data_IF_389899394662
#
_entry.id   IF_389899394662
#
_cell.length_a   1.000
_cell.length_b   1.000
_cell.length_c   1.000
_cell.angle_alpha   90.00
_cell.angle_beta   90.00
_cell.angle_gamma   90.00
#
_symmetry.space_group_name_H-M   'P 1'
#
loop_
_entity.id
_entity.type
_entity.pdbx_description
1 polymer ?
#
# COMPACT_ATOMS: atom_id res chain seq x y z
N UNK A 1 45.62 0.62 -24.04
CA UNK A 1 46.49 1.95 -23.42
C UNK A 1 45.82 3.07 -22.74
N UNK A 2 46.28 3.08 -21.31
CA UNK A 2 47.05 2.87 -20.46
C UNK A 2 46.62 2.95 -19.37
N UNK A 3 47.18 1.64 -18.60
CA UNK A 3 47.68 1.29 -17.06
C UNK A 3 48.51 2.19 -16.84
N UNK A 4 48.09 2.50 -15.09
CA UNK A 4 49.65 2.62 -14.35
C UNK A 4 50.11 3.84 -14.38
N UNK A 5 49.08 5.03 -13.50
CA UNK A 5 49.65 6.01 -13.14
C UNK A 5 48.61 6.38 -11.54
N UNK A 6 49.00 5.60 -11.06
CA UNK A 6 48.70 6.59 -9.18
C UNK A 6 49.41 5.94 -7.84
N UNK A 7 50.14 5.41 -8.25
CA UNK A 7 51.06 4.43 -7.34
C UNK A 7 52.49 5.19 -6.80
N UNK A 8 52.87 5.97 -7.87
CA UNK A 8 53.93 6.88 -7.88
C UNK A 8 53.46 8.38 -6.68
N UNK A 9 52.21 8.60 -6.78
CA UNK A 9 52.22 9.28 -5.73
C UNK A 9 52.01 9.18 -4.54
N UNK A 10 52.25 7.75 -3.99
CA UNK A 10 51.73 6.84 -2.14
C UNK A 10 53.79 7.17 -2.26
N UNK A 11 54.55 6.91 -3.16
CA UNK A 11 56.09 6.74 -2.86
C UNK A 11 56.45 7.95 -2.81
N UNK A 12 56.13 8.97 -3.06
CA UNK A 12 56.35 10.45 -2.85
C UNK A 12 56.17 11.15 -1.66
N UNK A 13 55.72 10.54 -0.85
CA UNK A 13 55.40 10.99 0.68
C UNK A 13 56.49 10.07 1.65
N UNK A 14 57.35 9.28 0.93
CA UNK A 14 58.61 8.66 1.60
C UNK A 14 59.64 9.14 1.65
N UNK A 15 59.89 10.45 1.51
CA UNK A 15 61.38 11.06 1.01
C UNK A 15 61.81 11.46 2.91
N UNK A 16 62.87 10.73 3.28
CA UNK A 16 63.03 10.95 4.69
C UNK A 16 63.99 12.62 4.29
N UNK A 17 63.18 13.37 4.52
CA UNK A 17 64.06 15.11 4.94
C UNK A 17 65.42 14.96 5.72
N UNK A 18 66.14 14.78 4.98
CA UNK A 18 67.42 14.97 5.53
C UNK A 18 67.82 15.80 6.29
N UNK A 19 68.51 15.65 7.53
CA UNK A 19 69.19 15.83 8.62
C UNK A 19 68.67 17.53 8.61
N UNK A 20 68.35 18.82 9.00
CA UNK A 20 68.30 19.49 8.50
C UNK A 20 68.91 19.89 9.86
N UNK A 21 70.05 20.27 9.74
CA UNK A 21 70.74 20.84 11.48
C UNK A 21 70.60 22.00 12.31
N UNK A 22 70.70 21.40 13.80
CA UNK A 22 69.96 22.46 14.95
C UNK A 22 70.53 23.60 14.89
N UNK A 23 69.84 24.75 13.80
CA UNK A 23 69.80 25.70 14.21
C UNK A 23 69.22 25.99 15.31
N UNK A 24 69.98 26.62 16.55
CA UNK A 24 69.95 27.19 17.64
C UNK A 24 68.88 28.39 17.43
N UNK A 25 67.52 28.50 17.21
CA UNK A 25 66.98 29.48 17.06
C UNK A 25 66.22 30.67 18.28
N UNK A 26 67.46 31.53 18.21
CA UNK A 26 67.29 32.26 19.15
C UNK A 26 66.70 33.50 19.10
N UNK A 27 65.59 33.46 20.19
CA UNK A 27 64.24 34.56 20.52
C UNK A 27 65.04 35.73 19.65
N UNK A 28 64.21 36.65 18.58
CA UNK A 28 64.43 37.84 18.31
C UNK A 28 63.15 38.78 18.74
N UNK A 29 63.99 39.86 19.13
CA UNK A 29 63.08 40.67 19.81
C UNK A 29 62.45 42.07 18.62
N UNK A 30 61.47 41.94 18.88
CA UNK A 30 60.64 43.01 17.98
C UNK A 30 60.74 44.41 18.57
N UNK A 31 61.36 45.22 17.94
CA UNK A 31 61.43 46.44 18.46
C UNK A 31 63.01 47.48 18.59
N UNK A 32 63.09 48.69 18.63
CA UNK A 32 64.75 49.37 19.25
C UNK A 32 65.05 49.01 20.47
N UNK A 33 66.39 49.02 20.73
CA UNK A 33 67.13 48.07 21.94
C UNK A 33 66.97 49.65 23.07
N UNK A 34 66.17 49.41 23.77
CA UNK A 34 66.96 50.60 25.03
C UNK A 34 68.43 50.89 25.10
N UNK A 35 68.71 51.94 24.80
CA UNK A 35 70.00 52.89 24.95
C UNK A 35 70.91 52.79 26.36
N UNK A 36 70.14 52.18 27.69
CA UNK A 36 70.92 51.95 28.75
C UNK A 36 70.26 50.78 29.51
N UNK A 37 71.52 50.29 30.06
CA UNK A 37 70.70 49.12 30.86
C UNK A 37 69.87 49.33 32.48
N UNK A 38 69.24 50.72 32.25
CA UNK A 38 68.34 51.00 33.55
C UNK A 38 66.91 51.28 32.93
N UNK A 39 66.28 51.09 31.55
CA UNK A 39 65.56 51.47 30.93
C UNK A 39 64.23 50.35 30.88
N UNK A 40 63.33 50.31 31.36
CA UNK A 40 62.07 49.46 30.94
C UNK A 40 62.19 48.57 29.34
N UNK A 41 62.31 47.16 29.25
CA UNK A 41 62.33 46.53 27.85
C UNK A 41 60.80 46.51 27.22
N UNK A 42 60.96 47.62 26.51
CA UNK A 42 59.68 47.80 25.59
C UNK A 42 59.42 46.76 24.52
N UNK A 43 60.31 46.22 24.28
CA UNK A 43 60.56 45.42 23.33
C UNK A 43 59.49 43.94 23.33
N UNK A 44 58.76 43.82 22.10
CA UNK A 44 58.30 42.34 22.37
C UNK A 44 58.41 41.31 21.61
N UNK A 45 58.84 39.89 23.12
CA UNK A 45 59.31 39.14 22.57
C UNK A 45 58.58 38.08 21.81
N UNK A 46 59.34 37.78 20.57
CA UNK A 46 58.78 37.18 19.22
C UNK A 46 58.90 36.12 19.88
N UNK A 47 58.24 35.05 20.26
CA UNK A 47 58.05 33.54 19.94
C UNK A 47 57.47 32.63 19.09
N UNK A 48 58.00 32.21 18.28
CA UNK A 48 57.89 31.20 17.28
C UNK A 48 57.58 29.71 18.20
N UNK A 49 56.24 29.79 18.63
CA UNK A 49 55.83 28.60 18.88
C UNK A 49 56.10 27.67 18.52
N UNK A 50 56.92 26.66 18.98
CA UNK A 50 57.15 25.10 18.08
C UNK A 50 56.88 24.63 17.35
N UNK A 51 57.78 24.35 16.74
CA UNK A 51 57.08 22.88 15.33
C UNK A 51 55.58 21.99 16.11
N UNK A 52 54.49 21.83 15.47
CA UNK A 52 53.75 21.08 16.40
C UNK A 52 54.65 19.65 15.54
N UNK A 53 54.33 19.20 16.74
CA UNK A 53 55.06 17.33 15.35
C UNK A 53 54.02 17.12 14.21
N UNK A 54 53.95 16.75 12.75
CA UNK A 54 53.57 16.35 11.78
C UNK A 54 52.79 15.64 12.05
N UNK A 55 53.50 14.26 13.02
CA UNK A 55 53.13 13.42 12.79
C UNK A 55 51.90 12.99 14.23
N UNK A 56 51.73 14.18 14.92
CA UNK A 56 50.69 14.38 16.29
C UNK A 56 49.59 14.60 15.40
N UNK A 57 50.01 16.04 14.51
CA UNK A 57 48.83 16.29 14.33
C UNK A 57 48.10 14.89 12.90
N UNK A 58 48.51 14.67 12.47
CA UNK A 58 48.54 13.57 11.59
C UNK A 58 48.10 12.37 12.19
N UNK A 59 48.44 11.97 13.37
CA UNK A 59 47.58 11.01 14.53
C UNK A 59 46.05 11.92 14.79
N UNK A 60 45.89 13.12 15.13
CA UNK A 60 44.58 13.62 15.59
C UNK A 60 43.90 13.90 14.97
N UNK A 61 43.86 13.55 12.82
CA UNK A 61 43.62 14.22 12.57
C UNK A 61 42.80 12.73 11.76
N UNK A 62 43.72 11.52 11.83
CA UNK A 62 43.69 10.21 11.96
C UNK A 62 42.46 9.52 12.70
N UNK A 63 42.69 9.92 14.42
CA UNK A 63 41.83 9.44 15.37
C UNK A 63 40.65 10.40 15.01
N UNK A 64 40.58 11.52 15.52
CA UNK A 64 39.16 12.16 15.83
C UNK A 64 38.46 12.95 14.18
N UNK A 65 38.88 12.78 12.66
CA UNK A 65 38.50 12.49 11.69
C UNK A 65 37.90 11.64 10.48
N UNK A 66 39.18 10.58 10.83
CA UNK A 66 39.12 9.45 9.84
C UNK A 66 38.81 8.04 10.64
N UNK A 67 38.79 8.01 11.71
CA UNK A 67 38.32 6.76 12.46
C UNK A 67 36.94 6.82 12.96
N UNK A 68 36.45 7.57 13.79
CA UNK A 68 35.52 7.41 13.90
C UNK A 68 34.15 7.29 13.07
N UNK A 69 34.09 7.94 11.95
CA UNK A 69 33.00 7.81 11.24
C UNK A 69 33.53 6.15 10.62
N UNK A 70 34.52 6.26 10.43
CA UNK A 70 34.92 4.35 9.59
C UNK A 70 34.99 3.82 10.36
N UNK A 71 34.87 3.99 11.58
CA UNK A 71 34.78 3.00 12.65
C UNK A 71 33.05 2.44 13.06
N UNK A 72 31.98 3.72 13.28
CA UNK A 72 30.75 3.88 12.96
C UNK A 72 29.96 2.93 11.34
N UNK A 73 30.71 3.07 10.71
CA UNK A 73 30.19 2.93 9.15
C UNK A 73 30.61 1.19 8.81
N UNK A 74 31.47 0.91 9.76
CA UNK A 74 32.22 -1.05 9.95
C UNK A 74 31.66 -1.19 10.50
N UNK A 75 31.26 -0.91 12.02
CA UNK A 75 30.16 -1.42 12.89
C UNK A 75 28.59 -1.76 12.57
N UNK A 76 27.94 -0.84 11.74
CA UNK A 76 26.83 -1.06 10.92
C UNK A 76 26.70 -1.66 9.49
N UNK A 77 28.13 -1.80 9.05
CA UNK A 77 28.15 -2.94 7.67
C UNK A 77 28.55 -4.39 8.61
N UNK A 78 28.98 -4.33 10.10
CA UNK A 78 29.22 -5.98 10.46
C UNK A 78 27.70 -6.28 10.71
N UNK A 79 27.36 -5.34 11.84
CA UNK A 79 25.67 -5.77 11.45
C UNK A 79 24.85 -6.41 10.50
N UNK A 80 24.98 -5.61 9.40
CA UNK A 80 24.30 -5.75 8.24
C UNK A 80 24.74 -7.53 7.64
N UNK A 81 25.82 -7.31 7.90
CA UNK A 81 26.52 -8.89 7.69
C UNK A 81 25.81 -9.62 8.27
N UNK A 82 25.69 -9.87 9.80
CA UNK A 82 25.18 -10.43 10.79
C UNK A 82 23.81 -10.72 10.43
N UNK A 83 22.96 -9.77 10.18
CA UNK A 83 21.46 -9.68 10.38
C UNK A 83 21.39 -10.78 8.61
N UNK A 84 22.16 -10.53 7.79
CA UNK A 84 22.11 -10.92 6.37
C UNK A 84 21.96 -12.43 6.51
N UNK A 85 23.37 -12.91 7.36
CA UNK A 85 23.57 -14.47 7.55
C UNK A 85 22.44 -15.18 7.97
N UNK A 86 21.62 -14.38 9.16
CA UNK A 86 20.72 -14.95 10.05
C UNK A 86 18.85 -15.29 9.37
N UNK A 87 18.86 -13.63 8.78
CA UNK A 87 17.91 -13.89 8.00
C UNK A 87 17.78 -13.88 6.26
N UNK A 88 18.87 -13.70 5.86
CA UNK A 88 18.86 -14.36 4.30
C UNK A 88 19.01 -12.79 3.56
N UNK A 89 18.08 -11.50 3.79
CA UNK A 89 17.71 -10.42 3.37
C UNK A 89 18.23 -9.24 4.59
N UNK A 90 18.11 -8.17 3.75
CA UNK A 90 18.49 -6.55 4.36
C UNK A 90 16.71 -6.39 4.98
N UNK A 91 15.82 -6.83 4.58
CA UNK A 91 14.51 -6.08 5.02
C UNK A 91 14.71 -6.22 6.36
N UNK A 92 15.19 -4.91 7.48
CA UNK A 92 15.72 -4.82 8.63
C UNK A 92 14.33 -3.97 9.37
N UNK A 93 13.93 -4.05 10.10
CA UNK A 93 12.91 -3.44 10.86
C UNK A 93 13.25 -2.29 11.18
N UNK A 94 12.32 -1.17 11.70
CA UNK A 94 13.19 0.62 11.48
C UNK A 94 13.82 0.69 13.22
N UNK A 95 13.28 0.09 13.90
CA UNK A 95 13.41 -0.08 15.21
C UNK A 95 14.63 -1.14 15.36
N UNK A 96 15.21 -1.56 14.72
CA UNK A 96 15.92 -3.31 15.03
C UNK A 96 17.16 -2.86 15.28
N UNK A 97 17.31 -3.47 16.81
CA UNK A 97 19.27 -3.76 16.90
C UNK A 97 19.52 -5.05 16.67
N UNK A 98 20.79 -4.92 16.18
CA UNK A 98 21.49 -6.10 15.72
C UNK A 98 22.76 -6.16 16.62
N UNK A 99 22.66 -7.54 17.50
CA UNK A 99 23.47 -7.76 18.91
C UNK A 99 23.51 -7.24 19.50
N UNK A 100 24.48 -7.45 20.75
CA UNK A 100 24.18 -6.43 22.27
C UNK A 100 23.89 -7.82 23.25
N UNK A 101 23.74 -7.40 24.23
CA UNK A 101 23.40 -8.88 25.64
C UNK A 101 22.08 -8.26 25.51
N UNK A 102 20.67 -9.17 25.92
CA UNK A 102 19.72 -9.29 26.17
C UNK A 102 19.67 -8.37 27.59
N UNK A 103 18.67 -7.06 27.92
CA UNK A 103 18.51 -6.58 28.60
C UNK A 103 19.47 -5.69 29.24
N UNK A 104 20.53 -5.63 28.72
CA UNK A 104 21.36 -4.44 28.80
C UNK A 104 20.62 -2.72 28.50
N UNK A 105 20.61 -2.03 29.64
CA UNK A 105 19.87 -1.27 29.78
C UNK A 105 21.75 -0.06 29.78
N UNK A 106 21.70 0.06 28.26
CA UNK A 106 23.01 1.05 27.80
C UNK A 106 22.23 2.25 26.87
N UNK A 107 22.53 3.16 27.18
CA UNK A 107 22.53 4.58 26.46
C UNK A 107 23.60 4.68 25.61
N UNK A 108 23.49 4.63 23.95
CA UNK A 108 24.39 5.08 23.08
C UNK A 108 25.69 4.90 23.73
N UNK A 109 27.12 4.61 23.33
CA UNK A 109 28.37 3.91 23.78
C UNK A 109 28.92 3.03 24.84
N UNK A 110 27.83 2.44 25.47
CA UNK A 110 28.55 1.28 26.38
C UNK A 110 28.77 -0.11 25.71
N UNK A 111 29.88 -0.52 25.41
CA UNK A 111 30.27 -2.20 25.23
C UNK A 111 29.60 -3.34 25.13
N UNK A 112 28.36 -3.00 25.58
CA UNK A 112 27.16 -3.95 25.33
C UNK A 112 25.82 -3.66 24.70
N UNK A 113 25.67 -2.61 23.96
CA UNK A 113 24.36 -2.00 23.47
C UNK A 113 24.61 -2.62 22.27
N UNK A 114 23.61 -2.96 22.14
CA UNK A 114 23.65 -3.49 20.15
C UNK A 114 23.68 -2.50 19.11
N UNK A 115 23.93 -2.95 17.85
CA UNK A 115 24.01 -1.92 16.95
C UNK A 115 22.04 -1.25 15.93
N UNK A 116 22.01 -0.03 15.82
CA UNK A 116 20.88 0.50 15.69
C UNK A 116 20.88 0.53 14.31
N UNK A 117 20.67 -0.89 13.93
CA UNK A 117 21.13 -1.34 12.19
C UNK A 117 19.33 -1.06 11.53
N UNK A 118 18.41 -1.02 11.72
CA UNK A 118 17.28 -0.62 11.13
C UNK A 118 17.08 1.34 10.74
N UNK A 119 17.48 2.07 11.77
CA UNK A 119 17.83 3.27 11.47
C UNK A 119 19.46 3.59 10.84
N UNK A 120 20.11 2.93 10.81
CA UNK A 120 21.11 3.12 10.53
C UNK A 120 21.40 2.78 8.81
N UNK A 121 21.11 1.32 8.52
CA UNK A 121 20.09 1.14 7.00
C UNK A 121 18.99 2.57 6.19
N UNK A 122 18.24 2.91 7.12
CA UNK A 122 17.54 4.36 6.56
C UNK A 122 18.12 5.22 6.67
N UNK A 123 19.58 5.71 7.46
CA UNK A 123 19.91 6.72 6.88
C UNK A 123 21.38 6.46 5.74
N UNK A 124 21.48 5.28 5.36
CA UNK A 124 21.92 5.13 4.01
C UNK A 124 21.27 5.28 2.70
N UNK A 125 20.03 4.89 3.33
CA UNK A 125 18.73 4.85 2.21
C UNK A 125 18.72 6.66 1.70
N UNK A 126 18.68 7.22 2.71
CA UNK A 126 18.86 8.77 2.79
C UNK A 126 20.25 9.07 2.34
N UNK A 127 21.54 9.02 2.38
CA UNK A 127 22.31 9.35 2.08
C UNK A 127 22.47 9.36 0.38
N UNK A 128 22.14 7.89 0.09
CA UNK A 128 21.74 7.49 -1.43
C UNK A 128 21.19 8.47 -2.30
N UNK A 129 20.07 8.60 -1.78
CA UNK A 129 18.82 9.89 -2.18
C UNK A 129 19.60 11.25 -2.75
N UNK A 130 20.21 11.27 -1.35
CA UNK A 130 21.02 12.79 -1.45
C UNK A 130 22.39 13.04 -2.26
N UNK A 131 22.56 11.63 -3.12
CA UNK A 131 24.06 11.30 -3.47
C UNK A 131 25.27 11.71 -2.30
N UNK A 132 24.89 11.80 -1.18
CA UNK A 132 26.16 11.49 -0.18
C UNK A 132 26.95 10.00 0.40
N UNK A 133 26.46 9.41 -0.25
CA UNK A 133 27.09 7.99 -0.21
C UNK A 133 28.22 7.71 -1.02
N UNK A 134 29.65 7.57 -0.26
CA UNK A 134 30.73 7.17 -1.19
C UNK A 134 30.63 6.08 -1.53
N UNK A 135 30.98 5.92 -3.00
CA UNK A 135 30.56 4.74 -4.19
C UNK A 135 31.25 3.52 -2.99
N UNK A 136 32.22 3.37 -2.83
CA UNK A 136 32.90 2.02 -2.24
C UNK A 136 31.55 1.59 -0.80
N UNK A 137 31.18 2.79 -0.49
CA UNK A 137 30.37 2.18 0.89
C UNK A 137 29.17 1.67 0.11
N UNK A 138 28.47 2.04 -1.09
CA UNK A 138 27.34 1.71 -1.61
C UNK A 138 27.18 -0.06 -2.24
N UNK A 139 28.65 -0.03 -2.76
CA UNK A 139 28.90 -1.15 -3.61
C UNK A 139 29.16 -2.01 -2.51
N UNK A 140 29.57 -1.98 -1.24
CA UNK A 140 29.46 -3.21 0.12
C UNK A 140 28.52 -3.42 0.24
N UNK A 141 27.53 -2.57 0.22
CA UNK A 141 25.87 -2.93 0.54
C UNK A 141 25.29 -3.29 -0.36
N UNK A 142 25.29 -3.07 -1.63
CA UNK A 142 24.81 -4.11 -3.11
C UNK A 142 25.09 -5.57 -3.04
N UNK A 143 26.58 -5.75 -2.73
CA UNK A 143 26.76 -6.62 -2.26
C UNK A 143 25.67 -7.43 -1.59
N UNK A 144 25.95 -7.00 0.03
CA UNK A 144 24.81 -7.54 1.03
C UNK A 144 23.24 -7.61 0.53
N UNK A 145 23.18 -6.98 -0.63
CA UNK A 145 21.63 -7.06 -0.97
C UNK A 145 20.84 -6.15 -0.82
N UNK A 146 21.59 -4.84 -0.44
CA UNK A 146 20.77 -3.29 0.46
C UNK A 146 19.66 -3.08 -0.97
N UNK A 147 18.23 -3.37 -0.31
CA UNK A 147 17.72 -2.37 -1.00
C UNK A 147 17.17 -1.18 -0.69
N UNK A 148 17.83 0.17 -1.91
CA UNK A 148 18.07 1.22 -1.38
C UNK A 148 16.15 1.99 -1.45
N UNK A 149 15.64 2.00 -2.06
CA UNK A 149 14.44 2.29 -2.54
C UNK A 149 13.16 1.14 -1.76
N UNK A 150 12.77 0.85 -0.59
CA UNK A 150 11.71 -0.41 -0.63
C UNK A 150 10.36 -0.09 -0.40
N UNK A 151 10.16 1.07 -1.13
CA UNK A 151 8.50 1.39 -1.61
C UNK A 151 8.84 1.10 -3.23
N UNK A 152 10.08 1.45 -3.87
CA UNK A 152 9.52 0.80 -5.52
C UNK A 152 9.45 -0.66 -5.37
N UNK A 153 10.51 -1.13 -4.60
CA UNK A 153 11.02 -2.41 -4.71
C UNK A 153 9.23 -3.03 -4.25
N UNK A 154 8.97 -2.76 -3.24
CA UNK A 154 7.52 -3.36 -2.82
C UNK A 154 6.03 -2.80 -3.82
N UNK A 155 6.54 -1.94 -4.54
CA UNK A 155 6.01 -1.47 -6.16
C UNK A 155 5.69 -2.13 -7.08
N UNK A 156 7.20 -2.96 -7.14
CA UNK A 156 7.62 -3.57 -8.34
C UNK A 156 7.11 -5.63 -7.78
N UNK A 157 6.81 -5.60 -6.76
CA UNK A 157 6.15 -6.72 -6.46
C UNK A 157 4.92 -6.82 -6.92
N UNK A 158 4.60 -6.02 -5.86
CA UNK A 158 2.75 -6.23 -6.48
C UNK A 158 2.79 -5.70 -7.75
N UNK A 159 3.24 -4.83 -8.59
CA UNK A 159 3.22 -4.96 -10.04
C UNK A 159 3.34 -6.41 -10.56
N UNK A 160 3.99 -7.07 -10.26
CA UNK A 160 4.05 -8.89 -10.63
C UNK A 160 3.03 -10.07 -10.08
N UNK A 161 2.77 -8.95 -8.93
CA UNK A 161 1.20 -9.78 -8.15
C UNK A 161 -0.08 -9.43 -9.14
N UNK A 162 0.51 -8.42 -9.52
CA UNK A 162 -1.00 -7.69 -10.42
C UNK A 162 -1.00 -8.43 -11.76
N UNK A 163 -0.12 -8.55 -12.20
CA UNK A 163 -0.23 -9.30 -13.59
C UNK A 163 -0.36 -10.86 -13.37
N UNK A 164 -0.09 -11.56 -12.89
CA UNK A 164 -0.30 -12.89 -11.84
C UNK A 164 -1.45 -13.17 -12.13
N UNK A 165 -2.61 -12.01 -11.30
CA UNK A 165 -3.46 -11.92 -10.93
C UNK A 165 -4.25 -11.82 -12.13
N UNK A 166 -4.11 -10.58 -12.92
CA UNK A 166 -4.80 -10.39 -14.52
C UNK A 166 -4.73 -11.48 -15.27
N UNK A 167 -3.03 -12.90 -15.36
CA UNK A 167 -2.97 -14.31 -16.32
C UNK A 167 -4.17 -14.90 -15.80
N UNK A 168 -4.16 -15.33 -14.33
CA UNK A 168 -5.11 -16.31 -13.49
C UNK A 168 -6.91 -15.41 -13.58
N UNK A 169 -7.18 -14.25 -13.53
CA UNK A 169 -8.58 -13.78 -13.47
C UNK A 169 -9.27 -13.01 -15.10
N UNK A 170 -8.19 -12.58 -15.77
CA UNK A 170 -8.62 -11.38 -16.75
C UNK A 170 -8.96 -10.57 -16.39
N UNK A 171 -8.67 -9.79 -15.12
CA UNK A 171 -8.72 -8.89 -14.60
C UNK A 171 -8.22 -8.19 -13.68
N UNK A 172 -7.72 -6.83 -12.94
CA UNK A 172 -8.03 -6.30 -12.38
C UNK A 172 -8.81 -5.88 -11.17
N UNK A 173 -10.24 -5.81 -11.40
CA UNK A 173 -11.36 -5.79 -10.36
C UNK A 173 -11.14 -7.01 -9.41
N UNK A 174 -10.59 -6.93 -8.83
CA UNK A 174 -10.02 -8.03 -8.04
C UNK A 174 -10.92 -7.63 -6.34
N UNK A 175 -11.82 -8.94 -5.80
CA UNK A 175 -12.78 -8.39 -4.10
C UNK A 175 -10.95 -8.16 -2.98
N UNK A 176 -11.62 -6.81 -2.32
CA UNK A 176 -11.09 -7.00 -1.30
C UNK A 176 -9.46 -7.95 -0.68
N UNK A 177 -10.29 -8.86 -0.50
CA UNK A 177 -10.29 -10.16 0.31
C UNK A 177 -8.97 -10.91 -0.61
N UNK A 178 -8.60 -11.03 -1.71
CA UNK A 178 -8.39 -11.08 -3.01
C UNK A 178 -6.22 -11.49 -2.46
N UNK A 179 -6.19 -12.57 -2.49
CA UNK A 179 -4.66 -12.42 -2.47
C UNK A 179 -4.05 -13.71 -3.14
N UNK A 180 -2.93 -12.74 -3.65
CA UNK A 180 -1.60 -13.91 -4.87
C UNK A 180 -0.52 -13.88 -4.16
N UNK A 181 0.45 -14.99 -4.54
CA UNK A 181 1.81 -14.80 -4.42
C UNK A 181 2.15 -13.98 -2.98
N UNK A 182 1.55 -14.41 -2.26
CA UNK A 182 1.65 -14.01 -0.62
C UNK A 182 1.60 -12.42 -0.93
N UNK A 183 0.57 -11.75 -1.67
CA UNK A 183 0.61 -10.37 -1.38
C UNK A 183 -1.31 -10.00 -1.16
N UNK A 184 -1.66 -9.45 -0.38
CA UNK A 184 -3.09 -8.80 -0.23
C UNK A 184 -3.35 -8.04 -1.73
N UNK A 185 -3.19 -8.69 -2.78
CA UNK A 185 -3.69 -7.84 -3.78
C UNK A 185 -4.94 -6.69 -4.01
N UNK A 186 -5.77 -7.79 -3.95
CA UNK A 186 -7.15 -6.93 -3.49
C UNK A 186 -7.01 -5.65 -3.01
N UNK A 187 -6.94 -5.46 -1.50
CA UNK A 187 -6.40 -4.45 -0.47
C UNK A 187 -5.34 -3.55 -1.38
N UNK A 188 -4.63 -3.70 -1.87
CA UNK A 188 -3.47 -2.83 -2.51
C UNK A 188 -4.08 -2.16 -4.32
N UNK A 189 -4.38 -2.76 -4.94
CA UNK A 189 -5.74 -2.33 -6.14
C UNK A 189 -7.04 -1.14 -5.43
N UNK A 190 -6.91 -1.66 -4.52
CA UNK A 190 -7.95 -1.01 -3.58
C UNK A 190 -7.47 0.29 -3.24
N UNK A 191 -6.60 0.36 -2.40
CA UNK A 191 -5.12 1.74 -1.95
C UNK A 191 -5.36 2.41 -3.51
N UNK A 192 -4.67 1.46 -4.40
CA UNK A 192 -3.97 2.48 -5.62
C UNK A 192 -5.34 3.49 -6.37
N UNK A 193 -6.36 2.92 -5.98
CA UNK A 193 -7.17 3.61 -7.21
C UNK A 193 -7.77 4.51 -5.66
N UNK A 194 -7.53 4.80 -4.65
CA UNK A 194 -7.78 6.24 -3.72
C UNK A 194 -7.01 7.29 -4.45
N UNK A 195 -7.60 8.40 -4.10
CA UNK A 195 -6.41 9.69 -4.23
C UNK A 195 -4.83 9.43 -3.82
N UNK A 196 -4.48 9.89 -3.99
CA UNK A 196 -2.56 9.62 -3.78
C UNK A 196 -2.06 8.27 -3.67
N UNK A 197 -2.93 7.56 -3.74
CA UNK A 197 -2.55 6.02 -3.84
C UNK A 197 -1.41 4.98 -4.68
N UNK A 198 -1.40 5.87 -5.34
CA UNK A 198 0.01 5.29 -6.18
C UNK A 198 0.86 6.42 -5.80
N UNK A 199 1.26 7.36 -4.70
CA UNK A 199 2.19 8.28 -4.33
C UNK A 199 1.87 9.85 -4.47
N UNK A 200 2.84 10.53 -3.93
CA UNK A 200 2.90 11.67 -3.59
C UNK A 200 2.90 12.64 -4.82
N UNK A 201 3.84 12.09 -5.62
CA UNK A 201 4.68 12.54 -6.66
C UNK A 201 3.68 12.69 -7.86
N UNK A 202 3.17 13.26 -8.61
CA UNK A 202 2.31 13.39 -9.49
C UNK A 202 2.87 12.23 -11.07
N UNK A 203 4.11 12.95 -11.24
CA UNK A 203 4.67 12.27 -12.51
C UNK A 203 5.11 10.43 -12.03
N UNK A 204 5.56 10.45 -11.04
CA UNK A 204 5.25 8.82 -10.57
C UNK A 204 4.13 8.03 -10.42
N UNK A 205 3.74 8.77 -9.91
CA UNK A 205 1.81 8.08 -9.81
C UNK A 205 1.33 8.49 -11.46
N UNK A 206 2.08 9.06 -12.20
CA UNK A 206 1.15 9.05 -13.45
C UNK A 206 1.86 7.63 -14.42
N UNK A 207 3.09 7.47 -14.18
CA UNK A 207 3.78 6.44 -14.67
C UNK A 207 3.06 5.30 -13.98
N UNK A 208 3.08 4.97 -12.69
CA UNK A 208 2.82 4.10 -12.31
C UNK A 208 1.24 3.42 -12.41
N UNK A 209 0.24 4.66 -12.76
CA UNK A 209 -1.25 4.37 -13.65
C UNK A 209 -1.28 3.93 -14.85
N UNK A 210 0.14 4.14 -15.74
CA UNK A 210 0.11 3.73 -17.04
C UNK A 210 0.49 2.22 -16.64
N UNK A 211 1.41 2.01 -15.70
CA UNK A 211 1.77 0.80 -16.06
C UNK A 211 0.97 -0.55 -15.44
N UNK A 212 -0.29 -0.14 -14.63
CA UNK A 212 -1.35 -0.86 -13.54
C UNK A 212 -2.54 -1.24 -15.41
N UNK A 213 -2.59 -0.08 -16.05
CA UNK A 213 -3.25 0.59 -17.46
C UNK A 213 -2.81 -0.71 -18.66
N UNK A 214 -1.82 -0.76 -18.76
CA UNK A 214 -0.96 -1.09 -19.65
C UNK A 214 -1.40 -3.06 -18.80
N UNK A 215 -1.81 -3.03 -17.60
CA UNK A 215 -2.16 -5.03 -17.44
C UNK A 215 -3.65 -4.89 -17.59
N UNK A 216 -4.55 -3.88 -17.04
CA UNK A 216 -5.83 -4.11 -17.44
C UNK A 216 -6.39 -2.53 -17.65
N UNK A 217 -6.78 -1.97 -18.38
CA UNK A 217 -7.02 -0.40 -19.31
C UNK A 217 -8.60 -0.28 -18.32
N UNK A 218 -9.40 -1.27 -17.76
CA UNK A 218 -10.38 -0.68 -17.10
C UNK A 218 -10.05 -1.12 -15.64
N UNK A 219 -8.42 -1.34 -14.74
CA UNK A 219 -8.24 -1.33 -13.50
C UNK A 219 -8.93 -0.35 -12.43
N UNK A 220 -9.33 0.95 -13.18
CA UNK A 220 -9.68 1.80 -12.57
C UNK A 220 -10.73 2.39 -13.48
N UNK A 221 -12.09 1.82 -13.44
CA UNK A 221 -13.14 2.16 -13.66
C UNK A 221 -14.01 3.51 -13.45
N UNK A 222 -14.50 3.94 -13.90
CA UNK A 222 -15.42 5.23 -14.18
C UNK A 222 -16.98 5.06 -13.13
N UNK A 223 -17.26 3.30 -13.28
CA UNK A 223 -18.17 2.73 -12.00
C UNK A 223 -18.11 1.78 -11.39
N UNK A 224 -18.90 1.34 -10.47
CA UNK A 224 -18.34 0.40 -9.06
C UNK A 224 -17.44 -0.97 -9.52
N UNK A 225 -16.79 -0.80 -9.29
CA UNK A 225 -15.50 -2.38 -8.95
C UNK A 225 -16.19 -3.32 -9.17
N UNK A 226 -17.20 -3.66 -8.31
CA UNK A 226 -18.26 -4.96 -8.00
C UNK A 226 -19.02 -5.61 -9.62
N UNK A 227 -19.49 -3.85 -10.02
CA UNK A 227 -19.80 -4.29 -11.37
C UNK A 227 -18.87 -4.62 -12.82
N UNK A 228 -17.83 -3.86 -12.18
CA UNK A 228 -16.48 -4.11 -13.63
C UNK A 228 -15.74 -6.15 -13.36
N UNK A 229 -16.14 -6.19 -11.76
CA UNK A 229 -15.67 -7.81 -11.60
C UNK A 229 -16.84 -8.49 -12.53
N UNK A 230 -18.00 -8.10 -11.95
CA UNK A 230 -19.13 -9.20 -12.93
C UNK A 230 -18.69 -9.00 -14.49
N UNK A 231 -18.48 -7.82 -15.19
CA UNK A 231 -18.69 -8.00 -16.54
C UNK A 231 -17.24 -8.60 -16.55
N UNK A 232 -16.06 -8.55 -16.01
CA UNK A 232 -15.09 -9.43 -16.93
C UNK A 232 -15.41 -10.76 -16.48
N UNK A 233 -15.74 -11.13 -15.45
CA UNK A 233 -16.58 -12.69 -15.36
C UNK A 233 -17.48 -12.97 -16.23
N UNK A 234 -18.28 -12.27 -17.05
CA UNK A 234 -19.08 -12.38 -18.53
C UNK A 234 -18.25 -12.47 -19.69
N UNK A 235 -17.21 -11.71 -19.75
CA UNK A 235 -16.13 -12.01 -20.87
C UNK A 235 -15.46 -13.11 -20.71
N UNK A 236 -15.17 -13.41 -19.06
CA UNK A 236 -14.45 -14.76 -19.13
C UNK A 236 -15.63 -16.00 -19.58
N UNK A 237 -16.53 -15.90 -18.74
CA UNK A 237 -17.13 -16.63 -19.44
C UNK A 237 -17.92 -17.19 -21.24
N UNK A 238 -17.81 -15.93 -21.84
CA UNK A 238 -18.32 -15.98 -23.01
C UNK A 238 -16.69 -16.14 -23.73
N UNK A 239 -15.47 -16.48 -23.52
CA UNK A 239 -14.55 -16.91 -23.93
C UNK A 239 -14.31 -15.82 -25.15
N UNK A 240 -13.08 -16.42 -26.44
CA UNK A 240 -12.71 -15.49 -27.11
C UNK A 240 -13.54 -15.10 -28.45
N UNK A 241 -14.67 -15.91 -28.49
CA UNK A 241 -15.42 -15.98 -29.34
C UNK A 241 -16.85 -15.38 -29.03
N UNK A 242 -17.15 -15.37 -27.91
CA UNK A 242 -18.27 -14.92 -27.02
C UNK A 242 -18.64 -13.47 -27.51
N UNK A 243 -18.16 -12.91 -28.56
CA UNK A 243 -18.49 -11.03 -28.65
C UNK A 243 -18.67 -11.49 -30.77
N UNK A 244 -17.85 -12.54 -31.27
CA UNK A 244 -17.82 -12.27 -32.80
C UNK A 244 -18.90 -13.04 -32.87
N UNK A 245 -19.74 -12.35 -34.11
CA UNK A 245 -21.13 -12.50 -34.54
C UNK A 245 -22.43 -11.57 -34.12
N UNK A 246 -21.98 -10.68 -33.27
CA UNK A 246 -22.89 -9.81 -32.35
C UNK A 246 -24.11 -10.19 -31.83
N UNK A 247 -24.25 -11.73 -31.65
CA UNK A 247 -25.14 -12.32 -30.82
C UNK A 247 -25.08 -12.83 -29.74
N UNK A 248 -24.62 -12.80 -28.41
CA UNK A 248 -24.86 -13.19 -27.40
C UNK A 248 -25.44 -14.18 -27.25
N UNK A 249 -24.56 -15.51 -26.72
CA UNK A 249 -24.66 -17.16 -26.63
C UNK A 249 -25.82 -16.77 -25.56
N UNK A 250 -26.52 -17.43 -25.17
CA UNK A 250 -27.11 -17.75 -23.65
C UNK A 250 -26.44 -18.18 -22.47
N UNK A 251 -26.55 -17.37 -21.73
CA UNK A 251 -25.78 -17.48 -20.20
C UNK A 251 -27.33 -17.46 -19.16
N UNK A 252 -27.18 -18.93 -18.70
CA UNK A 252 -28.01 -19.40 -17.84
C UNK A 252 -27.91 -19.08 -16.45
N UNK A 253 -28.91 -18.13 -15.78
CA UNK A 253 -28.65 -17.92 -14.76
C UNK A 253 -28.42 -19.06 -13.70
N UNK A 254 -27.40 -19.15 -12.58
CA UNK A 254 -26.50 -19.75 -12.01
C UNK A 254 -25.41 -20.05 -12.56
N UNK A 255 -24.71 -19.64 -13.85
CA UNK A 255 -23.55 -19.73 -14.18
C UNK A 255 -22.66 -19.41 -13.54
N UNK A 256 -21.58 -19.87 -12.63
CA UNK A 256 -20.61 -18.94 -11.81
C UNK A 256 -19.29 -18.89 -12.10
N UNK A 257 -19.05 -17.73 -11.99
CA UNK A 257 -17.19 -17.43 -12.54
C UNK A 257 -16.47 -16.90 -11.84
N UNK A 258 -15.72 -17.62 -11.22
CA UNK A 258 -14.42 -16.90 -10.04
C UNK A 258 -15.56 -16.58 -8.92
N UNK A 259 -16.93 -17.07 -8.44
CA UNK A 259 -18.03 -16.99 -7.21
C UNK A 259 -18.90 -15.84 -7.68
N UNK A 260 -19.19 -15.54 -9.11
CA UNK A 260 -20.01 -14.80 -9.22
C UNK A 260 -21.15 -15.15 -10.42
N UNK A 261 -22.30 -14.91 -10.19
CA UNK A 261 -23.70 -15.66 -10.66
C UNK A 261 -23.71 -14.59 -12.22
N UNK A 262 -23.09 -14.97 -12.83
CA UNK A 262 -23.02 -14.01 -14.23
C UNK A 262 -24.24 -14.24 -15.15
N UNK A 263 -25.13 -14.94 -15.14
CA UNK A 263 -26.15 -14.89 -15.55
C UNK A 263 -27.49 -14.39 -14.98
N UNK A 264 -27.73 -14.70 -13.77
CA UNK A 264 -28.67 -13.59 -13.02
C UNK A 264 -27.53 -12.31 -13.01
N UNK A 265 -26.61 -11.65 -13.06
CA UNK A 265 -26.06 -10.17 -13.01
C UNK A 265 -26.73 -9.50 -14.00
N UNK A 266 -26.37 -10.34 -15.37
CA UNK A 266 -27.10 -10.18 -16.94
C UNK A 266 -28.25 -9.98 -17.12
N UNK A 267 -29.01 -10.75 -16.04
CA UNK A 267 -30.52 -10.66 -16.76
C UNK A 267 -30.82 -8.96 -15.91
N UNK A 268 -30.32 -8.63 -15.05
CA UNK A 268 -30.54 -7.68 -13.99
C UNK A 268 -30.03 -6.44 -15.07
N UNK A 269 -28.77 -6.54 -15.55
CA UNK A 269 -28.40 -5.59 -16.56
C UNK A 269 -29.28 -5.06 -18.07
N UNK A 270 -29.73 -6.08 -18.34
CA UNK A 270 -30.90 -6.00 -19.61
C UNK A 270 -32.45 -5.35 -18.94
N UNK A 271 -32.50 -5.77 -17.92
CA UNK A 271 -34.04 -5.01 -17.67
C UNK A 271 -33.77 -3.72 -17.17
N UNK A 272 -32.33 -3.42 -16.51
CA UNK A 272 -32.28 -2.10 -16.21
C UNK A 272 -31.52 -0.86 -17.27
N UNK A 273 -31.44 -1.74 -18.49
CA UNK A 273 -30.30 -0.90 -18.89
C UNK A 273 -30.29 0.60 -19.12
N UNK A 274 -31.54 1.43 -19.08
CA UNK A 274 -31.82 2.45 -19.01
C UNK A 274 -30.43 3.86 -17.72
N UNK A 275 -31.03 2.45 -16.41
CA UNK A 275 -30.17 3.26 -15.47
C UNK A 275 -28.34 2.88 -15.31
N UNK A 276 -27.93 1.95 -16.63
CA UNK A 276 -26.39 1.94 -16.64
C UNK A 276 -25.96 3.12 -17.10
N UNK A 277 -24.49 3.51 -16.54
CA UNK A 277 -23.86 4.50 -17.36
C UNK A 277 -23.41 4.46 -18.38
N UNK A 278 -23.28 5.42 -19.64
CA UNK A 278 -22.97 5.29 -21.18
C UNK A 278 -22.10 4.72 -21.64
N UNK A 279 -20.63 4.63 -20.39
CA UNK A 279 -19.87 3.21 -20.66
C UNK A 279 -19.93 2.47 -20.30
N UNK A 280 -21.15 1.65 -18.87
CA UNK A 280 -21.43 0.63 -19.16
C UNK A 280 -22.17 -0.14 -20.00
N UNK A 281 -23.18 0.89 -20.93
CA UNK A 281 -23.95 0.75 -21.74
C UNK A 281 -23.03 -0.16 -23.16
N UNK A 282 -22.23 0.57 -23.15
CA UNK A 282 -21.11 0.31 -24.58
C UNK A 282 -20.39 -0.77 -24.49
N UNK A 283 -19.78 -0.92 -22.92
CA UNK A 283 -18.99 -2.32 -22.77
C UNK A 283 -19.90 -3.59 -22.81
N UNK A 284 -21.38 -3.92 -22.45
CA UNK A 284 -22.19 -4.77 -23.12
C UNK A 284 -22.74 -4.62 -24.26
N UNK A 285 -22.89 -3.84 -25.04
CA UNK A 285 -22.92 -3.70 -26.59
C UNK A 285 -21.90 -3.90 -27.15
N UNK A 286 -20.64 -4.27 -26.98
CA UNK A 286 -19.40 -5.07 -27.46
C UNK A 286 -19.31 -5.83 -27.21
N UNK A 287 -19.97 -7.03 -25.90
CA UNK A 287 -20.25 -8.44 -25.94
C UNK A 287 -21.48 -8.59 -26.97
N UNK A 288 -22.08 -7.66 -27.71
CA UNK A 288 -23.69 -8.25 -28.25
C UNK A 288 -24.72 -8.29 -27.21
N UNK A 289 -24.67 -7.86 -25.93
CA UNK A 289 -26.00 -7.82 -25.21
C UNK A 289 -27.07 -6.36 -25.15
N UNK A 290 -27.82 -6.80 -25.78
CA UNK A 290 -29.10 -6.19 -25.92
C UNK A 290 -30.12 -5.82 -25.21
N UNK A 291 -30.57 -4.70 -24.58
CA UNK A 291 -31.87 -4.53 -23.55
C UNK A 291 -32.66 -5.41 -23.76
N UNK A 292 -33.38 -5.63 -23.27
CA UNK A 292 -34.66 -6.78 -23.27
C UNK A 292 -35.73 -5.75 -23.65
N UNK A 293 -36.01 -6.03 -25.19
CA UNK A 293 -36.81 -5.39 -25.74
C UNK A 293 -38.33 -4.71 -24.62
N UNK A 294 -38.40 -3.57 -25.27
CA UNK A 294 -39.68 -3.12 -24.46
C UNK A 294 -40.86 -4.14 -24.78
N UNK A 295 -41.25 -4.49 -24.38
CA UNK A 295 -42.91 -5.57 -24.02
C UNK A 295 -43.48 -4.63 -24.71
N UNK A 296 -44.52 -4.65 -25.61
CA UNK A 296 -44.85 -3.90 -26.56
C UNK A 296 -46.27 -4.32 -25.49
N UNK A 297 -46.59 -2.61 -24.68
CA UNK A 297 -47.13 -2.70 -23.84
C UNK A 297 -49.09 -2.73 -24.44
N UNK A 298 -49.02 -3.65 -24.21
CA UNK A 298 -50.94 -3.94 -24.48
C UNK A 298 -51.35 -2.77 -24.12
N UNK A 299 -51.82 -2.35 -25.48
CA UNK A 299 -52.97 -1.13 -25.20
C UNK A 299 -53.29 -0.70 -23.73
N UNK A 300 -52.79 0.23 -23.38
CA UNK A 300 -53.40 0.69 -22.16
C UNK A 300 -54.58 0.40 -22.04
N UNK A 301 -55.41 -0.73 -21.51
CA UNK A 301 -56.40 -0.70 -19.93
C UNK A 301 -55.48 0.23 -19.08
N UNK A 302 -55.97 1.59 -19.21
CA UNK A 302 -56.35 2.53 -17.91
C UNK A 302 -56.74 1.71 -16.93
N UNK A 303 -56.66 0.94 -16.16
CA UNK A 303 -57.39 0.90 -14.94
C UNK A 303 -56.14 0.89 -14.00
N UNK A 304 -56.67 1.70 -13.17
CA UNK A 304 -55.85 2.11 -11.98
C UNK A 304 -55.20 0.84 -10.98
N UNK A 305 -54.25 0.27 -11.08
CA UNK A 305 -53.22 -0.73 -10.19
C UNK A 305 -52.41 0.08 -9.30
N UNK A 306 -52.46 0.31 -8.60
CA UNK A 306 -52.20 1.13 -7.43
C UNK A 306 -53.15 0.78 -6.14
N UNK A 307 -52.69 -0.34 -5.81
CA UNK A 307 -52.99 -1.59 -4.00
C UNK A 307 -52.94 -2.57 -4.00
N UNK A 308 -53.18 -3.76 -5.04
CA UNK A 308 -53.61 -5.16 -4.71
C UNK A 308 -52.11 -5.63 -4.51
N UNK A 309 -51.19 -5.71 -5.60
CA UNK A 309 -50.15 -6.48 -4.97
C UNK A 309 -49.32 -5.77 -3.96
N UNK A 310 -49.28 -4.91 -3.16
CA UNK A 310 -48.59 -4.36 -2.41
C UNK A 310 -49.09 -4.67 -0.75
N UNK A 311 -50.68 -4.62 -1.07
CA UNK A 311 -51.64 -5.41 -0.05
C UNK A 311 -51.39 -6.92 0.10
N UNK A 312 -51.55 -7.58 -1.08
CA UNK A 312 -50.77 -8.98 -1.37
C UNK A 312 -49.87 -9.49 -0.05
N UNK A 313 -48.57 -8.62 -0.74
CA UNK A 313 -47.48 -8.81 0.33
C UNK A 313 -47.14 -8.74 1.82
N UNK A 314 -47.91 -7.99 1.86
CA UNK A 314 -48.39 -7.07 2.89
C UNK A 314 -49.31 -8.24 4.03
N UNK A 315 -50.23 -8.92 3.28
CA UNK A 315 -51.19 -9.78 3.99
C UNK A 315 -50.79 -10.96 3.69
N UNK A 316 -49.50 -11.30 3.25
CA UNK A 316 -48.63 -12.81 3.47
C UNK A 316 -47.36 -12.15 4.48
N UNK A 317 -47.04 -11.22 5.27
CA UNK A 317 -46.54 -10.85 5.79
C UNK A 317 -47.20 -11.27 7.08
N UNK A 318 -48.32 -10.45 7.21
CA UNK A 318 -49.23 -11.20 8.23
C UNK A 318 -49.82 -11.86 9.01
N UNK A 319 -50.12 -13.03 7.48
CA UNK A 319 -50.53 -14.81 7.94
C UNK A 319 -49.26 -15.22 8.23
N UNK A 320 -47.48 -15.09 7.72
CA UNK A 320 -46.67 -15.59 8.13
C UNK A 320 -46.25 -14.96 9.71
N UNK A 321 -46.50 -13.65 10.32
CA UNK A 321 -46.49 -13.44 11.49
C UNK A 321 -47.33 -14.29 12.54
N UNK A 322 -48.40 -14.43 11.98
CA UNK A 322 -49.28 -14.84 12.76
C UNK A 322 -49.32 -16.20 12.90
N UNK A 323 -48.70 -17.00 12.30
CA UNK A 323 -48.35 -18.61 11.91
C UNK A 323 -47.05 -18.71 12.76
N UNK A 324 -46.14 -17.48 12.98
CA UNK A 324 -44.97 -17.92 13.59
C UNK A 324 -45.21 -17.54 15.21
N UNK A 325 -46.40 -16.66 15.44
CA UNK A 325 -46.72 -16.50 16.82
C UNK A 325 -47.71 -17.90 17.71
N UNK A 326 -48.41 -18.31 16.60
CA UNK A 326 -48.86 -19.37 17.25
C UNK A 326 -48.42 -20.28 17.24
N UNK A 327 -47.21 -20.41 16.63
CA UNK A 327 -45.82 -21.65 16.94
C UNK A 327 -44.79 -21.71 17.78
N UNK A 328 -44.38 -20.35 18.32
CA UNK A 328 -43.71 -20.55 18.89
C UNK A 328 -44.11 -18.98 20.10
N UNK A 329 -44.74 -19.14 20.55
CA UNK A 329 -45.57 -17.87 22.02
C UNK A 329 -44.72 -16.96 21.69
N UNK A 330 -44.16 -16.00 20.79
CA UNK A 330 -43.37 -14.78 20.92
C UNK A 330 -43.48 -14.01 19.32
N UNK A 331 -43.76 -12.52 19.78
CA UNK A 331 -43.30 -11.51 18.58
C UNK A 331 -42.15 -11.20 18.01
N UNK A 332 -41.01 -12.05 18.90
CA UNK A 332 -39.76 -11.63 18.39
C UNK A 332 -39.21 -12.41 17.48
N UNK A 333 -39.07 -11.94 16.04
CA UNK A 333 -38.78 -13.25 15.20
C UNK A 333 -37.08 -12.81 14.72
N UNK A 334 -36.21 -13.85 14.97
CA UNK A 334 -34.80 -13.77 14.46
C UNK A 334 -34.42 -13.43 12.84
N UNK A 335 -33.84 -12.29 12.71
CA UNK A 335 -33.41 -11.67 11.20
C UNK A 335 -33.77 -12.27 10.18
N UNK A 336 -33.02 -13.95 10.19
CA UNK A 336 -32.85 -15.06 9.36
C UNK A 336 -33.73 -15.68 9.15
N UNK A 337 -34.70 -15.50 10.01
CA UNK A 337 -36.13 -16.47 9.82
C UNK A 337 -36.62 -16.34 8.50
N UNK A 338 -37.31 -17.84 8.01
CA UNK A 338 -38.22 -17.76 7.24
C UNK A 338 -39.42 -18.41 7.76
N UNK A 339 -40.31 -18.36 7.28
CA UNK A 339 -41.61 -18.95 7.31
C UNK A 339 -42.28 -19.35 6.47
N UNK A 340 -43.13 -20.81 6.13
CA UNK A 340 -43.56 -21.17 4.99
C UNK A 340 -45.25 -21.21 5.07
N UNK A 341 -45.48 -20.39 4.49
CA UNK A 341 -46.85 -20.12 4.20
C UNK A 341 -47.89 -21.67 3.79
N UNK A 342 -48.90 -22.15 4.08
CA UNK A 342 -50.17 -23.38 3.24
C UNK A 342 -50.02 -22.83 1.80
N UNK A 343 -49.71 -21.84 1.41
CA UNK A 343 -49.72 -21.51 -0.02
C UNK A 343 -48.23 -22.52 -0.58
N UNK A 344 -47.45 -22.45 -0.22
CA UNK A 344 -45.78 -22.73 -0.16
C UNK A 344 -44.82 -21.55 -0.82
N UNK A 345 -45.55 -20.28 0.04
CA UNK A 345 -44.92 -19.58 -0.06
C UNK A 345 -43.75 -19.41 1.01
N UNK A 346 -42.32 -19.28 0.66
CA UNK A 346 -41.69 -18.72 1.89
C UNK A 346 -41.40 -17.35 2.32
N UNK A 347 -41.64 -16.95 3.14
CA UNK A 347 -41.14 -15.39 3.71
C UNK A 347 -39.85 -15.32 4.80
N UNK A 348 -39.25 -14.30 3.91
CA UNK A 348 -38.28 -13.98 5.04
C UNK A 348 -38.90 -13.57 6.22
N UNK A 349 -39.43 -13.75 7.39
CA UNK A 349 -40.47 -12.77 8.11
C UNK A 349 -39.44 -12.20 8.82
N UNK A 350 -38.34 -12.43 9.37
CA UNK A 350 -37.31 -11.34 9.81
C UNK A 350 -36.81 -10.08 9.14
N UNK A 351 -36.66 -10.32 8.12
CA UNK A 351 -36.28 -9.64 6.84
C UNK A 351 -37.21 -8.25 7.08
N UNK A 352 -38.52 -8.78 6.28
CA UNK A 352 -39.82 -8.30 6.15
C UNK A 352 -40.65 -7.35 7.56
N UNK A 353 -40.47 -8.12 9.00
CA UNK A 353 -40.75 -7.24 10.07
C UNK A 353 -39.57 -6.10 10.38
N UNK A 354 -38.46 -6.56 10.01
CA UNK A 354 -37.13 -5.23 9.82
C UNK A 354 -37.62 -4.01 9.01
N UNK A 355 -37.99 -4.38 7.40
CA UNK A 355 -38.15 -3.20 6.26
C UNK A 355 -39.60 -3.37 6.58
N UNK A 356 -40.61 -3.73 7.92
CA UNK A 356 -41.80 -2.76 7.64
C UNK A 356 -41.64 -1.73 8.95
N UNK A 357 -40.95 -2.45 9.87
CA UNK A 357 -40.28 -1.20 10.74
C UNK A 357 -39.57 -0.12 10.30
N UNK A 358 -39.03 -0.13 9.64
CA UNK A 358 -38.04 1.28 9.21
C UNK A 358 -39.22 2.15 8.09
N UNK A 359 -40.14 1.54 7.79
CA UNK A 359 -40.84 1.97 6.71
C UNK A 359 -42.34 2.56 7.59
N UNK A 360 -42.38 2.81 8.84
CA UNK A 360 -43.64 2.44 9.88
C UNK A 360 -44.26 4.15 8.83
N UNK A 361 -43.67 5.16 9.42
CA UNK A 361 -43.90 6.30 8.63
C UNK A 361 -45.15 6.20 7.67
N UNK A 362 -45.11 5.64 6.78
CA UNK A 362 -45.84 5.07 5.66
C UNK A 362 -46.84 4.29 5.75
N UNK A 363 -46.84 3.33 6.84
CA UNK A 363 -48.32 2.25 6.92
C UNK A 363 -49.57 2.94 7.02
N UNK A 364 -50.71 2.72 6.54
CA UNK A 364 -51.78 2.93 6.78
C UNK A 364 -52.39 3.02 8.24
N UNK A 365 -53.27 3.42 8.62
CA UNK A 365 -53.67 3.23 9.79
C UNK A 365 -54.47 1.77 9.87
N UNK A 366 -54.79 0.87 9.10
CA UNK A 366 -55.32 -0.36 8.98
C UNK A 366 -54.75 -1.23 9.41
N UNK A 367 -52.90 -1.05 8.86
CA UNK A 367 -51.84 -1.84 8.61
C UNK A 367 -51.29 -2.00 10.03
N UNK A 368 -51.03 -0.64 10.30
CA UNK A 368 -50.85 -0.67 11.77
C UNK A 368 -51.85 -1.27 13.13
N UNK A 369 -53.29 -1.08 12.83
CA UNK A 369 -53.78 -1.88 13.91
C UNK A 369 -53.93 -3.36 13.53
N UNK A 370 -53.37 -3.87 12.80
CA UNK A 370 -53.42 -5.61 12.10
C UNK A 370 -52.22 -5.25 12.67
N UNK A 371 -50.77 -5.33 13.15
CA UNK A 371 -49.53 -5.44 13.56
C UNK A 371 -49.55 -5.01 14.73
N UNK A 372 -50.43 -3.97 15.27
CA UNK A 372 -50.71 -3.77 17.16
C UNK A 372 -51.25 -5.34 17.27
N UNK A 373 -52.22 -5.72 16.74
CA UNK A 373 -53.60 -6.85 16.49
C UNK A 373 -52.64 -8.03 17.12
N UNK A 374 -51.62 -8.26 16.56
CA UNK A 374 -50.17 -9.00 16.78
C UNK A 374 -49.39 -9.21 17.73
N UNK A 375 -49.66 -7.92 18.71
CA UNK A 375 -48.62 -7.66 19.97
C UNK A 375 -47.20 -7.12 19.02
N UNK A 376 -47.41 -6.86 18.03
CA UNK A 376 -46.09 -5.92 17.90
C UNK A 376 -46.21 -4.06 18.20
N UNK A 377 -45.37 -3.93 19.40
CA UNK A 377 -45.49 -2.78 19.90
C UNK A 377 -45.23 -1.56 19.71
N UNK A 378 -44.40 -1.60 18.36
CA UNK A 378 -43.94 -0.07 17.60
C UNK A 378 -44.98 -0.18 16.84
N UNK A 379 -45.76 -0.66 16.56
CA UNK A 379 -47.37 -0.60 15.79
C UNK A 379 -47.62 0.98 15.48
#
# INVERSE_FOLDING_TARGET
GLRAHDERAVEMLAIPQETSAAVSQASSWLGEAPESDGEEEQRLLLRFGTHRDPLLVARLVQYNVLEPETAAWNAGHRAAVAYRRREGHLAVPYNHVEGGIPGGEGAAGGSGAGFPLGRWLSDQRQAMRAGGILTPRAEKLEELGIVWDPADAAWEENLGAARAYYEAYATLAAPVTASIMDKPIGQWLANARKKHGLGKNPAEAARRAALLAAIDPDWRPDWPIDWQRSYAALKTALGPSGGEGGVLAFVEPGTLVHGVDVGRWLAVQKQDWQRLAPGQRERLEQLGVQPRPAAEKPAAARGKRAGAGASAAFDRGIAALAQYIEREGRTVVPRGWCEDLQDGTAIRLGVWLSNTRSRRAGLSEEQRSRLAALGIDWA
#
